data_IF_336369767332
#
_entry.id   IF_336369767332
#
_cell.length_a   1.000
_cell.length_b   1.000
_cell.length_c   1.000
_cell.angle_alpha   90.00
_cell.angle_beta   90.00
_cell.angle_gamma   90.00
#
_symmetry.space_group_name_H-M   'P 1'
#
loop_
_entity.id
_entity.type
_entity.pdbx_description
1 polymer ?
#
# COMPACT_ATOMS: atom_id res chain seq x y z
N UNK A 1 22.34 -28.74 -11.08
CA UNK A 1 22.51 -26.53 -10.68
C UNK A 1 23.92 -25.97 -11.19
N UNK A 2 23.71 -25.35 -11.49
CA UNK A 2 25.02 -24.23 -11.89
C UNK A 2 25.51 -23.75 -10.75
N UNK A 3 26.79 -23.87 -10.26
CA UNK A 3 27.30 -23.52 -9.14
C UNK A 3 27.95 -22.22 -9.48
N UNK A 4 27.62 -21.07 -10.72
CA UNK A 4 28.44 -19.57 -11.34
C UNK A 4 26.57 -19.03 -10.89
N UNK A 5 25.64 -19.41 -11.08
CA UNK A 5 24.63 -19.05 -11.45
C UNK A 5 23.98 -19.10 -9.69
N UNK A 6 24.05 -19.89 -9.31
CA UNK A 6 23.81 -20.13 -7.66
C UNK A 6 24.57 -18.75 -7.16
N UNK A 7 25.92 -18.83 -6.89
CA UNK A 7 26.76 -17.58 -6.29
C UNK A 7 26.00 -16.26 -6.72
N UNK A 8 26.46 -16.25 -7.77
CA UNK A 8 25.30 -14.77 -8.68
C UNK A 8 24.16 -14.55 -8.43
N UNK A 9 23.31 -15.34 -8.08
CA UNK A 9 21.95 -15.43 -7.20
C UNK A 9 22.00 -14.87 -6.10
N UNK A 10 22.55 -15.44 -5.02
CA UNK A 10 22.81 -15.73 -3.41
C UNK A 10 23.74 -13.83 -3.47
N UNK A 11 24.35 -13.34 -4.41
CA UNK A 11 25.43 -12.38 -4.50
C UNK A 11 24.06 -10.83 -4.73
N UNK A 12 23.82 -11.36 -5.81
CA UNK A 12 22.28 -10.04 -6.23
C UNK A 12 21.26 -10.17 -5.16
N UNK A 13 21.04 -11.49 -4.47
CA UNK A 13 19.85 -11.25 -3.23
C UNK A 13 20.27 -10.32 -2.11
N UNK A 14 21.54 -10.70 -1.80
CA UNK A 14 22.38 -9.96 -0.31
C UNK A 14 22.70 -8.72 -1.19
N UNK A 15 22.90 -8.29 -2.14
CA UNK A 15 23.02 -6.57 -2.34
C UNK A 15 21.56 -5.82 -2.59
N UNK A 16 20.64 -6.80 -3.34
CA UNK A 16 19.14 -5.80 -3.15
C UNK A 16 18.43 -6.16 -1.69
N UNK A 17 18.98 -6.65 -0.77
CA UNK A 17 18.46 -6.80 0.45
C UNK A 17 19.40 -5.68 1.52
N UNK A 18 19.99 -5.62 0.73
CA UNK A 18 21.08 -4.04 1.58
C UNK A 18 20.38 -3.45 1.60
N UNK A 19 20.07 -2.77 -0.02
CA UNK A 19 19.06 -1.35 -0.76
C UNK A 19 17.92 -1.60 0.31
N UNK A 20 17.43 -2.56 0.01
CA UNK A 20 15.69 -2.39 1.02
C UNK A 20 16.13 -2.40 2.14
N UNK A 21 17.69 -2.71 3.21
CA UNK A 21 17.07 -1.91 4.53
C UNK A 21 17.39 -0.77 4.84
N UNK A 22 18.10 0.14 3.92
CA UNK A 22 18.31 1.16 3.56
C UNK A 22 16.94 2.16 3.38
N UNK A 23 16.26 1.58 2.64
CA UNK A 23 14.84 2.34 2.20
C UNK A 23 14.27 2.22 3.36
N UNK A 24 13.97 1.05 4.12
CA UNK A 24 13.64 0.95 5.10
C UNK A 24 13.63 1.89 6.92
N UNK A 25 14.96 1.99 6.52
CA UNK A 25 15.61 2.79 7.71
C UNK A 25 15.34 4.01 7.24
N UNK A 26 14.93 4.86 5.95
CA UNK A 26 14.20 5.86 5.85
C UNK A 26 13.03 6.28 6.04
N UNK A 27 12.25 4.94 5.75
CA UNK A 27 10.70 5.33 6.20
C UNK A 27 10.55 5.26 7.31
N UNK A 28 11.43 4.30 8.29
CA UNK A 28 11.37 4.04 10.09
C UNK A 28 11.54 5.39 10.43
N UNK A 29 12.71 5.96 9.97
CA UNK A 29 12.75 7.81 10.42
C UNK A 29 11.64 8.67 9.86
N UNK A 30 10.78 8.64 8.84
CA UNK A 30 9.94 8.79 8.78
C UNK A 30 8.32 8.81 9.28
N UNK A 31 8.24 7.76 9.99
CA UNK A 31 6.93 7.16 10.17
C UNK A 31 7.05 7.45 11.97
N UNK A 32 8.67 7.58 12.38
CA UNK A 32 8.33 8.49 13.79
C UNK A 32 8.79 9.85 13.79
N UNK A 33 9.02 10.68 13.12
CA UNK A 33 8.86 11.97 12.60
C UNK A 33 7.04 12.59 12.14
N UNK A 34 6.33 11.35 12.00
CA UNK A 34 4.86 11.94 11.58
C UNK A 34 4.54 12.05 13.13
N UNK A 35 4.94 10.85 13.93
CA UNK A 35 3.96 10.85 15.55
C UNK A 35 2.99 9.45 15.25
N UNK A 36 2.41 9.36 14.14
CA UNK A 36 0.97 8.83 14.11
C UNK A 36 0.90 7.44 14.59
N UNK A 37 2.45 6.76 14.95
CA UNK A 37 2.43 5.52 16.05
C UNK A 37 2.25 5.67 17.06
N UNK A 38 2.65 6.76 17.77
CA UNK A 38 3.05 7.08 19.04
C UNK A 38 1.58 7.89 19.47
N UNK A 39 1.52 8.36 18.59
CA UNK A 39 -0.26 9.70 18.86
C UNK A 39 -1.71 8.54 18.75
N UNK A 40 -1.58 8.12 17.67
CA UNK A 40 -2.92 7.29 17.22
C UNK A 40 -2.27 5.62 17.91
N UNK A 41 -2.62 5.68 19.26
CA UNK A 41 -2.79 3.99 19.40
C UNK A 41 -3.47 3.17 19.30
N UNK A 42 -4.79 3.72 18.77
CA UNK A 42 -6.19 3.05 18.10
C UNK A 42 -5.52 2.55 16.37
N UNK A 43 -4.33 3.28 16.04
CA UNK A 43 -4.29 2.82 14.76
C UNK A 43 -3.16 1.26 14.59
N UNK A 44 -3.33 0.36 13.43
CA UNK A 44 -2.23 -0.59 13.74
C UNK A 44 -1.14 0.31 13.04
N UNK A 45 0.04 -0.27 14.21
CA UNK A 45 1.88 0.07 13.51
C UNK A 45 2.07 -1.22 12.52
N UNK A 46 1.48 -0.94 11.17
CA UNK A 46 2.33 -2.11 10.43
C UNK A 46 3.54 -1.23 9.11
N UNK A 47 4.42 -0.74 9.59
CA UNK A 47 5.08 -0.06 8.95
C UNK A 47 6.45 -1.30 8.18
N UNK A 48 6.86 -2.55 9.02
CA UNK A 48 7.23 -3.44 8.50
C UNK A 48 6.12 -4.33 7.15
N UNK A 49 4.66 -4.71 7.44
CA UNK A 49 4.03 -4.94 6.75
C UNK A 49 3.44 -3.82 5.08
N UNK A 50 3.77 -2.85 5.45
CA UNK A 50 3.48 -1.66 4.26
C UNK A 50 4.31 -1.64 3.63
N UNK A 51 6.08 -2.00 4.30
CA UNK A 51 7.15 -2.02 3.73
C UNK A 51 6.96 -3.41 2.46
N UNK A 52 6.96 -4.53 3.29
CA UNK A 52 6.71 -5.85 2.70
C UNK A 52 5.80 -5.58 1.03
N UNK A 53 4.79 -5.20 1.12
CA UNK A 53 4.18 -4.37 0.26
C UNK A 53 4.71 -4.44 -0.77
N UNK A 54 5.48 -2.91 -0.56
CA UNK A 54 5.90 -2.38 -1.43
C UNK A 54 7.24 -2.88 -2.05
N UNK A 55 7.97 -3.53 -1.31
CA UNK A 55 9.35 -4.30 -2.05
C UNK A 55 7.94 -5.40 -2.93
N UNK A 56 7.49 -6.30 -2.75
CA UNK A 56 6.44 -7.27 -3.26
C UNK A 56 6.45 -6.57 -5.09
N UNK A 57 6.25 -5.42 -4.91
CA UNK A 57 5.51 -4.50 -6.23
C UNK A 57 6.78 -3.95 -6.63
N UNK A 58 7.84 -3.59 -6.24
CA UNK A 58 9.02 -3.06 -7.39
C UNK A 58 10.29 -2.95 -6.12
N UNK A 59 10.32 -4.38 -6.65
CA UNK A 59 11.92 -4.62 -6.09
C UNK A 59 13.31 -3.81 -6.45
N UNK A 60 13.39 -3.78 -7.30
CA UNK A 60 14.04 -3.75 -8.34
C UNK A 60 15.42 -2.21 -7.47
N UNK A 61 16.72 -2.55 -7.45
CA UNK A 61 17.05 -1.56 -6.70
C UNK A 61 16.97 0.01 -6.84
N UNK A 62 16.70 0.17 -8.35
CA UNK A 62 16.61 1.49 -8.77
C UNK A 62 15.68 2.29 -8.85
N UNK A 63 14.56 1.52 -8.03
CA UNK A 63 13.19 2.34 -7.79
C UNK A 63 13.46 2.18 -6.33
N UNK A 64 14.38 2.66 -5.63
CA UNK A 64 13.96 2.94 -4.16
C UNK A 64 13.47 3.88 -3.75
N UNK A 65 12.99 5.47 -4.59
CA UNK A 65 12.40 6.52 -4.46
C UNK A 65 11.14 5.86 -4.25
N UNK A 66 10.61 5.61 -5.42
CA UNK A 66 9.08 5.02 -5.61
C UNK A 66 8.76 4.00 -4.75
N UNK A 67 9.93 2.94 -3.46
CA UNK A 67 9.42 2.23 -2.92
C UNK A 67 9.18 2.92 -1.10
N UNK A 68 9.98 3.92 -1.63
CA UNK A 68 9.79 4.56 -0.18
C UNK A 68 8.14 5.61 0.00
N UNK A 69 8.35 5.93 -1.08
CA UNK A 69 6.95 7.10 -1.41
C UNK A 69 5.73 5.96 -1.09
N UNK A 70 5.80 4.71 -2.24
CA UNK A 70 4.09 3.61 -1.72
C UNK A 70 4.64 3.31 -0.10
N UNK A 71 5.71 2.80 0.26
CA UNK A 71 5.25 2.72 1.70
C UNK A 71 5.06 3.92 2.62
N UNK A 72 5.15 4.90 2.47
CA UNK A 72 4.42 5.99 3.24
C UNK A 72 3.33 6.42 2.97
N UNK A 73 2.72 6.34 1.39
CA UNK A 73 1.35 6.06 1.15
C UNK A 73 0.40 5.07 2.01
N UNK A 74 0.60 3.84 1.78
CA UNK A 74 0.43 2.46 2.34
C UNK A 74 0.24 2.59 3.60
N UNK A 75 1.16 3.44 4.50
CA UNK A 75 1.38 3.22 6.03
C UNK A 75 -0.13 4.22 6.39
N UNK A 76 0.51 5.81 5.84
CA UNK A 76 -1.27 6.57 5.47
C UNK A 76 -2.19 6.42 5.21
N UNK A 77 -2.61 5.20 4.28
CA UNK A 77 -3.91 4.26 3.70
C UNK A 77 -4.21 3.52 5.22
N UNK A 78 -3.25 3.02 5.83
CA UNK A 78 -3.44 1.83 6.93
C UNK A 78 -4.20 3.06 7.92
N UNK A 79 -3.33 3.95 8.48
CA UNK A 79 -3.49 4.65 9.19
C UNK A 79 -5.17 5.40 9.16
N UNK A 80 -5.40 5.64 8.03
CA UNK A 80 -6.75 6.38 7.53
C UNK A 80 -7.50 5.16 7.58
N UNK A 81 -7.75 4.19 6.96
CA UNK A 81 -8.39 2.95 7.55
C UNK A 81 -8.85 2.80 8.53
N UNK A 82 -7.88 2.81 9.99
CA UNK A 82 -8.29 2.49 11.06
C UNK A 82 -9.35 3.63 11.80
N UNK A 83 -9.20 4.73 11.11
CA UNK A 83 -9.87 6.19 11.73
C UNK A 83 -10.87 5.67 10.88
N UNK A 84 -11.59 5.41 9.75
CA UNK A 84 -12.29 4.90 9.49
C UNK A 84 -13.62 3.99 9.99
N UNK A 85 -12.55 3.05 10.64
CA UNK A 85 -13.22 1.51 10.67
C UNK A 85 -13.68 1.44 12.13
N UNK A 86 -12.68 2.00 12.99
CA UNK A 86 -12.29 1.64 14.26
C UNK A 86 -12.62 2.36 15.13
N UNK A 87 -12.16 4.50 14.49
CA UNK A 87 -12.07 5.32 15.54
C UNK A 87 -13.38 6.78 15.64
N UNK A 88 -13.29 6.94 14.45
CA UNK A 88 -13.80 8.33 13.72
C UNK A 88 -15.47 8.02 14.04
N UNK A 89 -15.91 9.05 14.59
CA UNK A 89 -17.41 8.94 14.41
C UNK A 89 -18.18 9.94 12.99
N UNK A 90 -19.29 9.30 12.82
CA UNK A 90 -20.05 9.65 10.95
C UNK A 90 -19.49 11.07 11.03
N UNK A 91 -19.69 12.03 12.23
CA UNK A 91 -19.62 13.59 11.85
C UNK A 91 -18.56 14.05 11.59
N UNK A 92 -17.46 13.49 12.52
CA UNK A 92 -15.89 13.40 12.66
C UNK A 92 -15.42 13.13 11.14
N UNK A 93 -15.79 12.22 10.63
CA UNK A 93 -15.36 11.41 9.11
C UNK A 93 -16.15 12.39 8.51
N UNK A 94 -17.12 12.99 8.09
CA UNK A 94 -17.97 13.77 7.38
C UNK A 94 -16.39 14.79 6.89
N UNK A 95 -16.53 15.43 8.16
CA UNK A 95 -15.73 16.62 8.36
C UNK A 95 -14.07 16.09 7.67
N UNK A 96 -13.28 15.38 8.01
CA UNK A 96 -12.22 14.56 7.49
C UNK A 96 -12.23 14.66 5.65
N UNK A 97 -13.38 14.14 5.65
CA UNK A 97 -13.65 14.09 4.10
C UNK A 97 -13.55 15.26 3.30
N UNK A 98 -14.78 16.32 3.57
CA UNK A 98 -14.91 17.43 3.32
C UNK A 98 -13.19 18.05 3.21
N UNK A 99 -12.01 17.79 4.41
CA UNK A 99 -11.17 18.73 4.33
C UNK A 99 -10.18 17.76 3.59
N UNK A 100 -9.99 16.77 3.11
CA UNK A 100 -9.47 15.93 1.70
C UNK A 100 -9.56 16.41 0.56
N UNK A 101 -11.03 16.64 0.50
CA UNK A 101 -11.63 17.17 -1.03
C UNK A 101 -11.56 18.00 -0.72
N UNK A 102 -11.10 18.98 -0.12
CA UNK A 102 -11.20 20.39 -0.48
C UNK A 102 -9.15 20.60 -0.83
N UNK A 103 -8.22 19.62 0.05
CA UNK A 103 -7.33 19.73 0.14
C UNK A 103 -6.94 21.27 0.47
N UNK A 104 -7.46 21.57 1.47
CA UNK A 104 -7.58 23.21 2.45
C UNK A 104 -6.80 22.85 3.51
N UNK A 105 -5.77 23.44 4.16
CA UNK A 105 -4.97 23.30 5.61
C UNK A 105 -5.83 24.00 6.45
N UNK A 106 -6.62 25.04 5.96
CA UNK A 106 -7.78 25.59 6.86
C UNK A 106 -8.75 24.67 6.82
N UNK A 107 -9.25 24.01 6.41
CA UNK A 107 -10.60 23.32 6.78
C UNK A 107 -9.86 22.19 7.75
N UNK A 108 -8.31 22.05 8.08
CA UNK A 108 -8.40 21.31 9.36
C UNK A 108 -8.48 21.79 10.66
N UNK A 109 -9.03 23.00 10.81
CA UNK A 109 -9.05 23.77 11.95
C UNK A 109 -10.63 23.42 12.81
N UNK A 110 -11.43 22.97 12.25
CA UNK A 110 -12.51 22.13 12.57
C UNK A 110 -12.50 20.56 12.84
N UNK A 111 -11.19 20.18 12.70
CA UNK A 111 -11.03 18.42 13.26
C UNK A 111 -10.81 18.25 14.80
N UNK A 112 -10.86 17.18 14.61
CA UNK A 112 -9.91 17.02 15.94
C UNK A 112 -8.78 16.82 16.09
N UNK A 113 -7.99 16.74 16.72
CA UNK A 113 -6.35 16.78 16.86
C UNK A 113 -5.79 15.66 16.50
N UNK A 114 -6.34 14.12 16.75
CA UNK A 114 -5.82 13.00 16.33
C UNK A 114 -6.27 13.08 14.60
N UNK A 115 -6.86 13.59 14.27
CA UNK A 115 -7.47 13.78 12.45
C UNK A 115 -6.43 14.77 11.90
N UNK A 116 -6.16 16.48 12.87
CA UNK A 116 -5.24 17.32 11.85
C UNK A 116 -4.18 16.61 11.97
N UNK A 117 -3.53 15.81 12.77
CA UNK A 117 -2.15 14.83 12.71
C UNK A 117 -2.16 14.17 11.44
N UNK A 118 -2.99 12.86 11.27
CA UNK A 118 -3.32 12.09 10.51
C UNK A 118 -3.76 13.41 9.03
N UNK A 119 -4.35 14.04 8.69
CA UNK A 119 -4.45 15.00 7.20
C UNK A 119 -2.80 15.65 7.19
N UNK A 120 -2.58 16.15 8.24
CA UNK A 120 -1.18 16.67 7.73
C UNK A 120 -0.04 15.88 7.15
N UNK A 121 -0.12 14.52 7.82
CA UNK A 121 0.78 13.67 7.44
C UNK A 121 0.47 13.29 6.32
N UNK A 122 -0.66 13.36 5.67
CA UNK A 122 -1.05 13.01 4.30
C UNK A 122 -0.58 14.33 3.40
N UNK A 123 -1.53 15.32 3.89
CA UNK A 123 -0.95 16.29 3.02
C UNK A 123 0.69 16.85 2.52
N UNK A 124 1.07 16.84 3.83
CA UNK A 124 2.98 16.72 3.77
C UNK A 124 3.12 16.04 2.63
N UNK A 125 3.39 14.99 3.08
CA UNK A 125 4.04 13.16 1.84
C UNK A 125 3.66 13.66 0.60
N UNK A 126 2.38 13.58 0.59
CA UNK A 126 1.74 14.37 -1.03
C UNK A 126 2.25 15.27 -1.69
N UNK A 127 2.26 16.13 -0.86
CA UNK A 127 3.14 17.62 -1.44
C UNK A 127 4.49 17.46 -1.67
N UNK A 128 5.40 16.50 -0.79
CA UNK A 128 6.88 16.39 -1.02
C UNK A 128 6.75 15.56 -2.20
N UNK A 129 6.05 14.23 -2.11
CA UNK A 129 6.10 13.52 -4.08
C UNK A 129 5.92 14.57 -4.81
N UNK A 130 5.01 15.61 -4.61
CA UNK A 130 4.42 16.33 -5.96
C UNK A 130 5.58 17.44 -6.09
N UNK A 131 6.62 17.74 -5.10
CA UNK A 131 7.09 18.94 -5.53
C UNK A 131 8.58 17.94 -6.21
N UNK A 132 9.06 16.88 -5.42
CA UNK A 132 10.08 16.14 -6.15
C UNK A 132 9.94 15.52 -7.86
N UNK A 133 8.65 15.25 -7.93
CA UNK A 133 8.00 15.01 -9.34
C UNK A 133 8.18 16.39 -10.01
N UNK A 134 8.05 17.38 -9.88
CA UNK A 134 8.15 18.56 -10.24
C UNK A 134 9.59 19.14 -10.80
N UNK A 135 10.72 18.86 -9.25
CA UNK A 135 11.82 19.20 -9.48
C UNK A 135 12.42 18.08 -10.58
N UNK A 136 12.50 16.78 -10.35
CA UNK A 136 13.20 15.72 -11.24
C UNK A 136 12.89 15.75 -12.87
N UNK A 137 11.20 16.03 -13.12
CA UNK A 137 10.31 15.92 -14.37
C UNK A 137 10.11 17.22 -14.98
N UNK A 138 9.65 17.77 -14.24
CA UNK A 138 9.16 19.35 -14.80
C UNK A 138 7.36 19.21 -15.01
N UNK A 139 7.01 18.17 -14.45
CA UNK A 139 5.48 17.48 -13.80
C UNK A 139 4.63 17.95 -12.75
N UNK A 140 4.06 19.04 -12.94
CA UNK A 140 3.24 19.02 -11.05
C UNK A 140 1.92 18.01 -11.04
N UNK A 141 2.36 16.94 -10.40
CA UNK A 141 1.14 15.74 -10.50
C UNK A 141 0.21 16.12 -9.04
N UNK A 142 0.66 16.75 -8.27
CA UNK A 142 -0.53 17.16 -7.23
C UNK A 142 -1.94 16.80 -7.09
N UNK A 143 -2.28 17.26 -8.42
CA UNK A 143 -3.80 16.91 -8.57
C UNK A 143 -4.23 15.82 -8.88
N UNK A 144 -3.17 14.76 -9.57
CA UNK A 144 -3.69 13.28 -9.88
C UNK A 144 -3.36 12.25 -8.32
N UNK A 145 -2.01 12.96 -7.35
CA UNK A 145 -1.87 12.38 -6.39
C UNK A 145 -3.08 12.66 -5.52
N UNK A 146 -3.62 13.75 -5.36
CA UNK A 146 -5.31 14.06 -4.75
C UNK A 146 -6.29 13.00 -5.04
N UNK A 147 -6.35 12.87 -6.71
CA UNK A 147 -7.33 12.23 -6.92
C UNK A 147 -7.25 10.55 -6.74
N UNK A 148 -6.51 10.59 -7.01
CA UNK A 148 -5.80 8.94 -6.13
C UNK A 148 -6.50 8.53 -5.31
N UNK A 149 -5.98 9.59 -3.82
CA UNK A 149 -6.56 9.25 -2.44
C UNK A 149 -8.29 8.75 -2.39
N UNK A 150 -8.81 9.44 -3.48
CA UNK A 150 -10.33 10.27 -3.14
C UNK A 150 -10.86 8.99 -3.95
N UNK A 151 -10.27 8.42 -4.88
CA UNK A 151 -10.68 6.83 -5.65
C UNK A 151 -10.31 5.63 -4.81
N UNK A 152 -9.96 5.70 -3.56
CA UNK A 152 -9.24 4.38 -2.49
C UNK A 152 -10.36 4.30 -1.49
N UNK A 153 -11.58 5.23 -1.61
CA UNK A 153 -12.10 5.60 -0.16
C UNK A 153 -13.65 5.13 -0.42
N UNK A 154 -14.26 4.32 -1.38
CA UNK A 154 -15.41 3.76 -1.38
C UNK A 154 -15.52 2.43 -1.08
N UNK A 155 -16.84 3.00 0.19
CA UNK A 155 -17.00 1.71 1.28
C UNK A 155 -17.57 0.21 0.45
N UNK A 156 -16.92 -1.00 1.41
CA UNK A 156 -17.24 -1.38 2.76
C UNK A 156 -18.20 -2.44 2.69
N UNK A 157 -18.99 -2.95 1.50
CA UNK A 157 -19.13 -4.18 1.79
C UNK A 157 -18.34 -5.53 1.38
N UNK A 158 -17.81 -6.29 2.15
CA UNK A 158 -16.92 -7.81 1.91
C UNK A 158 -17.74 -8.60 0.99
N UNK A 159 -17.39 -8.64 -0.36
CA UNK A 159 -17.82 -9.12 -1.90
C UNK A 159 -18.61 -10.34 -1.43
N UNK A 160 -18.38 -11.47 -0.42
CA UNK A 160 -18.66 -12.20 -0.21
C UNK A 160 -20.35 -12.41 0.65
N UNK A 161 -20.46 -11.19 1.74
CA UNK A 161 -21.70 -11.04 2.73
C UNK A 161 -22.20 -10.41 1.68
N UNK A 162 -22.03 -9.58 0.54
CA UNK A 162 -22.93 -8.93 -0.56
C UNK A 162 -23.75 -9.83 -1.44
N UNK A 163 -22.49 -10.76 -1.58
CA UNK A 163 -23.34 -11.74 -2.52
C UNK A 163 -24.21 -12.72 -1.78
N UNK A 164 -23.98 -12.76 -0.49
CA UNK A 164 -25.04 -13.89 0.23
C UNK A 164 -25.90 -13.24 0.50
N UNK A 165 -25.76 -11.66 0.75
CA UNK A 165 -27.25 -11.06 1.07
C UNK A 165 -28.29 -11.11 -0.45
N UNK A 166 -27.27 -10.92 -1.50
CA UNK A 166 -27.91 -10.97 -2.67
C UNK A 166 -28.45 -11.92 -2.86
N UNK A 167 -28.10 -12.83 -2.97
CA UNK A 167 -28.50 -14.12 -3.68
C UNK A 167 -28.56 -15.57 -2.65
N UNK A 168 -28.89 -15.35 -1.30
CA UNK A 168 -28.98 -15.90 -0.55
C UNK A 168 -28.20 -17.72 -0.30
N UNK A 169 -26.63 -17.42 -1.19
CA UNK A 169 -25.84 -18.60 -1.35
C UNK A 169 -25.08 -18.57 0.64
N UNK A 170 -24.75 -19.60 0.30
CA UNK A 170 -23.91 -19.82 1.42
C UNK A 170 -22.16 -19.40 1.58
N UNK A 171 -21.87 -19.19 2.74
CA UNK A 171 -20.36 -18.46 2.58
C UNK A 171 -19.64 -19.25 1.95
N UNK A 172 -19.45 -20.59 1.78
CA UNK A 172 -18.55 -21.49 0.52
C UNK A 172 -18.90 -21.13 -0.89
N UNK A 173 -19.98 -21.30 -1.24
CA UNK A 173 -20.58 -20.84 -3.04
C UNK A 173 -19.93 -19.26 -2.88
N UNK A 174 -20.48 -18.02 -2.35
CA UNK A 174 -19.90 -16.75 -2.24
C UNK A 174 -18.35 -16.88 -2.31
N UNK A 175 -17.81 -17.35 -1.58
CA UNK A 175 -16.15 -17.93 -1.44
C UNK A 175 -15.66 -18.45 -3.09
N UNK A 176 -16.30 -19.65 -3.22
CA UNK A 176 -16.19 -19.89 -4.61
C UNK A 176 -16.53 -18.74 -5.70
N UNK A 177 -17.74 -18.49 -5.79
CA UNK A 177 -17.87 -17.21 -6.74
C UNK A 177 -16.53 -16.30 -7.05
N UNK A 178 -16.39 -15.36 -5.55
CA UNK A 178 -15.13 -14.19 -5.65
C UNK A 178 -14.18 -15.17 -6.37
N UNK A 179 -13.55 -16.36 -5.88
CA UNK A 179 -12.33 -17.30 -6.55
C UNK A 179 -12.55 -16.89 -7.77
N UNK A 180 -13.50 -17.09 -8.35
CA UNK A 180 -14.20 -17.24 -10.05
C UNK A 180 -13.84 -15.79 -10.60
N UNK A 181 -14.34 -14.69 -9.89
CA UNK A 181 -14.23 -13.39 -10.51
C UNK A 181 -12.72 -12.59 -10.32
N UNK A 182 -11.90 -13.11 -9.10
CA UNK A 182 -10.36 -13.06 -9.68
C UNK A 182 -9.50 -13.75 -10.69
N UNK A 183 -10.20 -15.06 -10.72
CA UNK A 183 -9.42 -15.81 -12.14
C UNK A 183 -10.03 -15.42 -13.70
N UNK A 184 -11.28 -14.35 -13.56
CA UNK A 184 -11.38 -13.86 -14.24
C UNK A 184 -10.71 -12.67 -14.93
N UNK A 185 -10.49 -11.81 -13.78
CA UNK A 185 -9.69 -10.77 -13.70
C UNK A 185 -8.51 -11.17 -14.26
N UNK A 186 -7.62 -11.85 -13.66
CA UNK A 186 -6.48 -12.25 -14.39
C UNK A 186 -5.99 -12.59 -15.44
N UNK A 187 -7.42 -13.61 -16.12
CA UNK A 187 -7.44 -13.39 -17.64
C UNK A 187 -7.51 -11.91 -18.34
N UNK A 188 -8.83 -10.74 -17.95
CA UNK A 188 -8.81 -9.56 -18.25
C UNK A 188 -7.12 -8.78 -18.63
N UNK A 189 -6.33 -9.32 -17.15
CA UNK A 189 -5.13 -8.60 -16.81
C UNK A 189 -3.68 -9.09 -17.88
N UNK A 190 -4.05 -10.58 -17.78
CA UNK A 190 -2.82 -11.01 -19.07
C UNK A 190 -3.22 -10.54 -20.46
N UNK A 191 -4.54 -10.38 -21.04
CA UNK A 191 -4.61 -9.97 -22.41
C UNK A 191 -4.64 -8.77 -22.77
N UNK A 192 -4.90 -7.71 -21.15
CA UNK A 192 -4.23 -6.21 -21.53
C UNK A 192 -2.58 -6.15 -21.37
N UNK A 193 -1.75 -7.30 -20.98
CA UNK A 193 -0.35 -7.63 -21.20
C UNK A 193 0.42 -7.52 -22.65
N UNK A 194 -0.73 -8.39 -23.40
CA UNK A 194 -0.44 -8.35 -24.50
C UNK A 194 -0.81 -7.65 -25.69
N UNK A 195 -1.78 -6.56 -25.40
CA UNK A 195 -2.06 -5.44 -26.27
C UNK A 195 -1.32 -4.45 -25.84
N UNK A 196 -1.34 -3.24 -27.10
CA UNK A 196 -0.86 -1.99 -27.39
C UNK A 196 -1.50 -1.41 -26.06
N UNK A 197 -0.82 -0.93 -24.92
CA UNK A 197 -1.16 -0.41 -23.78
C UNK A 197 -0.24 1.45 -23.97
N UNK A 198 -1.11 2.46 -23.80
CA UNK A 198 0.10 3.37 -23.55
C UNK A 198 0.84 3.60 -22.37
N UNK A 199 0.61 2.65 -21.09
CA UNK A 199 1.51 2.60 -20.09
C UNK A 199 2.97 1.97 -20.54
N UNK A 200 3.74 2.10 -19.69
CA UNK A 200 5.41 1.54 -20.10
C UNK A 200 5.20 -0.06 -19.22
N UNK A 201 6.28 -0.60 -19.79
CA UNK A 201 6.47 -1.98 -18.94
C UNK A 201 6.40 -2.36 -17.89
N UNK A 202 6.73 -1.09 -16.49
CA UNK A 202 7.08 -1.11 -15.71
C UNK A 202 6.09 -0.66 -14.71
N UNK A 203 5.42 0.33 -15.37
CA UNK A 203 4.02 -0.27 -14.89
C UNK A 203 3.05 -0.94 -15.08
N UNK A 204 3.55 -1.59 -15.79
CA UNK A 204 2.74 -2.61 -15.97
C UNK A 204 3.04 -3.74 -15.36
N UNK A 205 3.93 -3.72 -14.80
CA UNK A 205 4.65 -4.90 -13.74
C UNK A 205 4.11 -4.79 -12.48
N UNK A 206 4.23 -3.58 -12.09
CA UNK A 206 4.06 -3.08 -10.66
C UNK A 206 2.83 -3.24 -10.44
N UNK A 207 1.40 -3.20 -11.38
CA UNK A 207 0.04 -3.24 -11.78
C UNK A 207 -0.08 -4.83 -11.07
N UNK A 208 1.01 -5.91 -12.77
CA UNK A 208 0.40 -6.85 -11.48
C UNK A 208 1.53 -7.69 -10.51
N UNK A 209 1.98 -7.16 -10.24
CA UNK A 209 2.85 -7.45 -8.97
C UNK A 209 1.71 -6.85 -7.73
N UNK A 210 1.13 -6.10 -7.80
CA UNK A 210 0.00 -5.44 -6.76
C UNK A 210 -0.92 -6.49 -6.99
N UNK A 211 -0.68 -7.21 -7.49
CA UNK A 211 -2.26 -8.09 -7.31
C UNK A 211 -1.68 -9.18 -6.91
N UNK A 212 -0.40 -9.80 -7.31
CA UNK A 212 0.21 -10.69 -6.99
C UNK A 212 0.46 -10.93 -5.34
N UNK A 213 0.60 -9.48 -4.88
CA UNK A 213 1.13 -9.27 -3.40
C UNK A 213 -0.33 -9.43 -2.62
N UNK A 214 -1.63 -9.23 -3.38
CA UNK A 214 -2.92 -8.80 -2.67
C UNK A 214 -2.86 -10.35 -2.62
N UNK A 215 -3.15 -11.52 -3.29
CA UNK A 215 -3.33 -12.78 -3.25
C UNK A 215 -2.28 -13.35 -2.14
N UNK A 216 -0.63 -12.85 -2.09
CA UNK A 216 0.56 -13.49 -0.67
C UNK A 216 0.08 -13.03 0.05
N UNK A 217 -1.24 -11.67 0.38
CA UNK A 217 -0.97 -11.39 1.72
C UNK A 217 -2.47 -11.58 2.28
N UNK A 218 -3.16 -12.11 1.21
CA UNK A 218 -4.56 -12.37 1.85
C UNK A 218 -5.12 -13.69 1.79
N UNK A 219 -4.29 -14.71 0.81
CA UNK A 219 -4.97 -15.97 0.66
C UNK A 219 -4.97 -17.01 1.87
N UNK A 220 -4.55 -16.87 2.73
CA UNK A 220 -4.70 -17.72 3.87
C UNK A 220 -5.15 -16.85 5.26
N UNK A 221 -5.42 -15.51 5.26
CA UNK A 221 -5.75 -14.93 6.53
C UNK A 221 -5.49 -13.62 6.27
N UNK A 222 -5.87 -12.59 6.90
CA UNK A 222 -5.12 -11.25 7.20
C UNK A 222 -3.63 -11.42 7.54
N UNK A 223 -2.90 -11.27 6.35
CA UNK A 223 -1.45 -11.06 6.60
C UNK A 223 -1.21 -9.66 6.57
N UNK A 224 -1.63 -8.57 6.76
CA UNK A 224 -1.72 -7.34 6.61
C UNK A 224 -1.80 -6.50 8.28
N UNK A 225 -3.34 -7.12 8.88
CA UNK A 225 -3.61 -6.79 9.51
C UNK A 225 -3.37 -7.84 11.04
N UNK A 226 -2.87 -8.75 10.93
CA UNK A 226 -2.60 -9.56 11.82
C UNK A 226 -0.87 -9.98 11.76
N UNK A 227 -0.42 -10.18 10.84
CA UNK A 227 1.36 -10.22 10.50
C UNK A 227 1.50 -11.21 10.91
N UNK A 228 1.15 -12.26 11.67
CA UNK A 228 2.33 -13.13 12.54
C UNK A 228 2.09 -14.62 11.28
N UNK A 229 1.64 -14.58 10.26
CA UNK A 229 2.22 -15.58 9.13
C UNK A 229 3.31 -14.99 8.44
N UNK A 230 3.22 -13.84 8.07
CA UNK A 230 4.34 -13.43 7.34
C UNK A 230 5.97 -12.50 8.07
N UNK A 231 5.81 -12.92 9.43
CA UNK A 231 6.89 -12.86 10.04
C UNK A 231 8.21 -13.15 9.75
N UNK A 232 8.61 -14.80 9.54
CA UNK A 232 9.44 -15.72 9.08
C UNK A 232 10.07 -14.60 7.52
N UNK A 233 9.20 -14.60 6.48
CA UNK A 233 9.28 -14.10 5.39
C UNK A 233 9.57 -12.64 5.54
N UNK A 234 9.75 -12.09 6.18
CA UNK A 234 9.80 -10.47 6.72
C UNK A 234 11.65 -10.33 7.17
N UNK A 235 11.69 -11.73 8.19
CA UNK A 235 13.09 -11.94 8.37
C UNK A 235 13.95 -12.69 7.75
N UNK A 236 13.68 -13.31 6.79
CA UNK A 236 14.43 -13.68 5.40
C UNK A 236 14.70 -12.84 4.58
N UNK A 237 14.01 -11.83 4.07
CA UNK A 237 13.80 -11.20 2.86
C UNK A 237 14.53 -10.13 3.15
N UNK A 238 13.93 -9.40 4.37
CA UNK A 238 14.57 -8.05 4.62
C UNK A 238 15.96 -8.46 5.73
N UNK A 239 16.36 -9.34 6.76
CA UNK A 239 16.88 -8.94 7.93
C UNK A 239 18.76 -10.13 7.54
N UNK A 240 18.21 -11.26 7.53
CA UNK A 240 18.85 -12.16 7.04
C UNK A 240 19.65 -12.82 5.93
N UNK A 241 20.51 -12.42 5.32
CA UNK A 241 21.13 -12.62 4.01
C UNK A 241 21.48 -14.64 4.16
N UNK A 242 21.76 -14.23 2.55
CA UNK A 242 22.15 -15.80 2.23
C UNK A 242 23.52 -16.01 2.05
N UNK A 243 24.32 -17.19 3.07
CA UNK A 243 25.58 -17.87 3.36
C UNK A 243 25.68 -18.80 2.44
#
# INVERSE_FOLDING_TARGET
MNPILLELAELDFNMVQATHQEDLKQVSRWWKSTGLGEKLSFARDRLMENFLWTVGVIFQPQFGYCRRMLTKLTALVTTIDDVYDVYGTLDELELFTDAVERWNIDAMDQLPDYMKICFLALHNSINEMAFDTLKEQGFHNARYLKKAYELGRGDVHKSIQCYMNETGASEEDAREYIRSLISETWKKMNEEQASSSPFNQTFFEMSMNLARMAQFMYQHGDGHGIGSEIKDLVLSLLIKPIH
#
